data_IF_737215177900
#
_entry.id   IF_737215177900
#
_cell.length_a   1.000
_cell.length_b   1.000
_cell.length_c   1.000
_cell.angle_alpha   90.00
_cell.angle_beta   90.00
_cell.angle_gamma   90.00
#
_symmetry.space_group_name_H-M   'P 1'
#
loop_
_entity.id
_entity.type
_entity.pdbx_description
1 polymer ?
#
# COMPACT_ATOMS: atom_id res chain seq x y z
N UNK A 1 50.10 -48.53 -28.40
CA UNK A 1 48.87 -47.96 -28.50
C UNK A 1 49.71 -46.76 -27.70
N UNK A 2 49.13 -45.45 -28.00
CA UNK A 2 50.11 -44.24 -27.27
C UNK A 2 49.06 -43.35 -26.36
N UNK A 3 48.60 -43.85 -25.31
CA UNK A 3 47.63 -42.95 -24.35
C UNK A 3 47.91 -41.47 -24.38
N UNK A 4 46.78 -40.67 -24.60
CA UNK A 4 46.89 -39.08 -24.62
C UNK A 4 46.19 -39.13 -23.27
N UNK A 5 47.12 -38.46 -22.61
CA UNK A 5 46.59 -37.92 -21.24
C UNK A 5 45.96 -36.30 -21.77
N UNK A 6 44.64 -36.34 -21.30
CA UNK A 6 44.39 -34.73 -21.26
C UNK A 6 44.73 -33.90 -20.07
N UNK A 7 45.06 -33.14 -20.04
CA UNK A 7 45.60 -32.20 -19.19
C UNK A 7 44.55 -31.63 -17.82
N UNK A 8 44.54 -32.02 -16.66
CA UNK A 8 43.17 -31.22 -16.17
C UNK A 8 43.41 -30.38 -16.36
N UNK A 9 42.30 -29.57 -16.44
CA UNK A 9 42.56 -28.07 -16.20
C UNK A 9 42.14 -27.76 -14.76
N UNK A 10 43.12 -26.95 -14.09
CA UNK A 10 43.24 -26.40 -12.57
C UNK A 10 41.94 -25.46 -12.55
N UNK A 11 40.77 -26.43 -11.18
CA UNK A 11 39.52 -25.25 -10.76
C UNK A 11 40.23 -24.44 -10.39
N UNK A 12 40.48 -22.99 -10.80
CA UNK A 12 40.67 -21.62 -9.97
C UNK A 12 39.80 -21.53 -8.69
N UNK A 13 39.39 -21.70 -7.82
CA UNK A 13 38.88 -21.71 -6.59
C UNK A 13 38.07 -19.86 -6.75
N UNK A 14 37.29 -19.02 -5.96
CA UNK A 14 37.39 -17.77 -5.57
C UNK A 14 38.30 -17.82 -4.58
N UNK A 15 38.78 -16.37 -4.23
CA UNK A 15 39.43 -15.70 -3.29
C UNK A 15 38.81 -15.26 -2.32
N UNK A 16 39.00 -15.40 -0.78
CA UNK A 16 38.27 -15.23 0.48
C UNK A 16 38.33 -13.48 0.05
N UNK A 17 39.28 -12.57 -0.49
CA UNK A 17 39.12 -11.36 -0.11
C UNK A 17 37.60 -10.68 -1.42
N UNK A 18 37.84 -12.02 -2.47
CA UNK A 18 36.38 -11.67 -3.65
C UNK A 18 35.37 -11.76 -2.81
N UNK A 19 35.38 -13.08 -2.15
CA UNK A 19 33.63 -12.98 -1.52
C UNK A 19 33.91 -11.89 -0.39
N UNK A 20 34.39 -11.54 0.48
CA UNK A 20 34.03 -10.17 1.27
C UNK A 20 33.63 -9.04 0.38
N UNK A 21 34.48 -8.57 -0.77
CA UNK A 21 33.56 -7.83 -1.30
C UNK A 21 32.10 -7.60 -1.92
N UNK A 22 32.07 -9.16 -2.50
CA UNK A 22 30.68 -9.39 -3.01
C UNK A 22 29.59 -9.16 -2.01
N UNK A 23 29.76 -10.19 -0.55
CA UNK A 23 29.52 -9.65 0.85
C UNK A 23 29.12 -8.37 0.82
N UNK A 24 30.50 -6.92 0.52
CA UNK A 24 29.96 -5.82 1.08
C UNK A 24 28.88 -5.44 -0.05
N UNK A 25 29.09 -5.50 -0.69
CA UNK A 25 28.59 -5.14 -2.14
C UNK A 25 26.97 -5.19 -1.79
N UNK A 26 26.60 -6.81 -1.92
CA UNK A 26 25.16 -7.19 -1.35
C UNK A 26 24.44 -6.57 -0.07
N UNK A 27 25.51 -5.97 0.99
CA UNK A 27 25.04 -5.30 2.08
C UNK A 27 25.13 -3.94 2.22
N UNK A 28 25.14 -3.23 1.39
CA UNK A 28 24.69 -2.01 0.76
C UNK A 28 23.75 -1.87 -0.18
N UNK A 29 23.09 -2.68 -1.10
CA UNK A 29 22.11 -3.07 -1.60
C UNK A 29 21.11 -3.43 -0.91
N UNK A 30 20.99 -4.25 -0.03
CA UNK A 30 20.52 -4.58 0.59
C UNK A 30 19.91 -3.55 1.42
N UNK A 31 20.27 -2.50 1.95
CA UNK A 31 20.06 -1.50 2.92
C UNK A 31 19.45 -0.50 2.00
N UNK A 32 19.64 -0.43 0.94
CA UNK A 32 18.54 0.55 -0.19
C UNK A 32 17.48 -0.26 -0.33
N UNK A 33 17.11 -1.47 -0.62
CA UNK A 33 16.40 -2.21 -1.27
C UNK A 33 15.22 -2.39 0.22
N UNK A 34 15.60 -2.60 1.17
CA UNK A 34 14.89 -2.62 1.76
C UNK A 34 14.01 -1.83 2.44
N UNK A 35 14.67 -0.31 2.52
CA UNK A 35 13.56 1.01 2.53
C UNK A 35 12.81 1.13 1.48
N UNK A 36 13.32 1.03 0.15
CA UNK A 36 12.09 1.01 -0.96
C UNK A 36 11.41 0.16 -1.09
N UNK A 37 11.37 -1.13 -0.26
CA UNK A 37 10.66 -2.38 -0.45
C UNK A 37 9.34 -1.53 0.61
N UNK A 38 9.58 -1.40 1.65
CA UNK A 38 8.65 -0.82 3.14
C UNK A 38 7.74 0.75 2.00
N UNK A 39 8.66 1.38 1.70
CA UNK A 39 7.47 2.21 1.44
C UNK A 39 6.78 1.98 -0.49
N UNK A 40 7.20 0.51 -0.92
CA UNK A 40 6.31 0.08 -2.21
C UNK A 40 4.68 -0.54 -1.43
N UNK A 41 4.85 -1.35 -0.50
CA UNK A 41 4.20 -1.73 0.56
C UNK A 41 3.13 -1.10 1.19
N UNK A 42 3.68 0.27 1.67
CA UNK A 42 3.29 0.83 1.72
C UNK A 42 1.51 1.28 1.22
N UNK A 43 2.56 2.01 0.24
CA UNK A 43 1.70 2.51 -0.59
C UNK A 43 0.73 1.57 -1.48
N UNK A 44 1.08 0.27 -1.33
CA UNK A 44 0.43 -0.78 -2.21
C UNK A 44 -0.67 -1.03 -1.76
N UNK A 45 -0.94 -0.97 -0.08
CA UNK A 45 -2.13 -1.30 0.69
C UNK A 45 -2.81 0.00 0.75
N UNK A 46 -2.10 1.45 0.84
CA UNK A 46 -3.02 2.90 0.10
C UNK A 46 -3.89 2.73 -0.93
N UNK A 47 -3.35 1.97 -1.22
CA UNK A 47 -4.29 1.71 -2.93
C UNK A 47 -5.35 0.91 -2.79
N UNK A 48 -5.35 -0.24 -1.98
CA UNK A 48 -6.62 -1.21 -1.93
C UNK A 48 -7.69 -0.30 -0.87
N UNK A 49 -6.95 0.42 0.01
CA UNK A 49 -7.98 1.21 1.02
C UNK A 49 -8.40 2.25 -0.56
N UNK A 50 -7.46 3.01 -1.54
CA UNK A 50 -8.23 4.24 -1.96
C UNK A 50 -9.81 3.42 -3.22
N UNK A 51 -9.00 2.28 -3.44
CA UNK A 51 -10.00 1.74 -4.43
C UNK A 51 -11.76 1.40 -3.45
N UNK A 52 -11.66 0.70 -2.05
CA UNK A 52 -12.93 0.44 -1.34
C UNK A 52 -13.23 1.87 -1.37
N UNK A 53 -12.16 3.03 -0.96
CA UNK A 53 -13.27 4.22 -1.13
C UNK A 53 -13.93 4.87 -2.05
N UNK A 54 -13.26 4.38 -3.10
CA UNK A 54 -13.79 4.67 -4.35
C UNK A 54 -14.96 3.88 -4.61
N UNK A 55 -15.11 2.79 -4.51
CA UNK A 55 -16.33 1.72 -4.68
C UNK A 55 -17.32 1.96 -3.89
N UNK A 56 -17.07 2.17 -2.47
CA UNK A 56 -18.12 2.44 -1.29
C UNK A 56 -18.79 4.32 -1.90
N UNK A 57 -18.27 5.13 -2.19
CA UNK A 57 -18.56 5.92 -2.56
C UNK A 57 -19.71 6.00 -3.97
N UNK A 58 -19.46 5.17 -4.67
CA UNK A 58 -20.22 5.03 -5.96
C UNK A 58 -21.38 4.42 -5.71
N UNK A 59 -21.21 3.31 -4.19
CA UNK A 59 -22.79 2.68 -3.83
C UNK A 59 -23.15 3.15 -3.26
N UNK A 60 -22.59 4.31 -1.96
CA UNK A 60 -23.59 5.39 -1.72
C UNK A 60 -24.30 6.51 -2.77
N UNK A 61 -23.63 6.76 -3.57
CA UNK A 61 -24.43 7.44 -4.14
C UNK A 61 -25.46 6.60 -5.17
N UNK A 62 -25.56 5.20 -5.39
CA UNK A 62 -26.72 4.69 -6.12
C UNK A 62 -27.49 4.55 -4.87
N UNK A 63 -27.52 4.48 -3.42
CA UNK A 63 -28.23 4.69 -3.04
C UNK A 63 -29.19 5.89 -2.86
N UNK A 64 -28.34 6.73 -2.71
CA UNK A 64 -28.76 8.63 -2.88
C UNK A 64 -30.00 8.72 -4.18
N UNK A 65 -29.40 8.10 -4.99
CA UNK A 65 -30.33 8.18 -6.36
C UNK A 65 -31.96 7.61 -6.29
N UNK A 66 -31.89 6.30 -5.05
CA UNK A 66 -32.56 5.31 -4.74
C UNK A 66 -33.84 5.75 -3.92
N UNK A 67 -32.83 6.46 -2.53
CA UNK A 67 -33.88 7.11 -1.18
C UNK A 67 -34.02 8.79 -1.11
N UNK A 68 -33.37 9.12 -1.94
CA UNK A 68 -32.73 10.88 -1.96
C UNK A 68 -32.36 11.57 -0.55
N UNK A 69 -31.72 10.17 0.20
CA UNK A 69 -31.16 10.60 1.36
C UNK A 69 -29.58 9.61 1.68
N UNK A 70 -28.76 9.66 1.91
CA UNK A 70 -27.44 8.87 2.20
C UNK A 70 -27.63 8.91 3.81
N UNK A 71 -29.01 8.91 4.66
CA UNK A 71 -29.06 8.38 5.96
C UNK A 71 -29.72 7.09 6.34
N UNK A 72 -28.89 6.25 6.49
CA UNK A 72 -29.42 4.91 7.00
C UNK A 72 -28.61 3.99 5.81
N UNK A 73 -27.63 4.68 5.03
CA UNK A 73 -26.97 3.99 3.96
C UNK A 73 -25.74 3.40 4.75
N UNK A 74 -25.46 1.42 4.27
CA UNK A 74 -24.54 0.95 5.12
C UNK A 74 -23.34 1.43 4.16
N UNK A 75 -22.07 1.41 5.15
CA UNK A 75 -20.57 1.68 4.88
C UNK A 75 -20.44 0.38 3.90
N UNK A 76 -19.51 0.84 3.04
CA UNK A 76 -19.10 -0.79 2.20
C UNK A 76 -18.21 -1.52 2.65
N UNK A 77 -18.65 -2.77 2.43
CA UNK A 77 -18.05 -4.31 2.41
C UNK A 77 -16.71 -4.31 1.75
N UNK A 78 -15.21 -3.86 2.12
CA UNK A 78 -13.96 -4.16 1.79
C UNK A 78 -13.44 -5.10 1.46
N UNK A 79 -12.83 -5.20 0.44
CA UNK A 79 -12.10 -6.45 0.20
C UNK A 79 -10.98 -6.76 1.48
N UNK A 80 -10.33 -7.93 2.01
CA UNK A 80 -9.60 -8.69 3.06
C UNK A 80 -8.17 -7.74 3.02
N UNK A 81 -7.70 -7.53 2.04
CA UNK A 81 -6.60 -7.21 1.82
C UNK A 81 -6.48 -5.63 2.02
N UNK A 82 -7.95 -4.51 1.99
CA UNK A 82 -8.02 -3.50 2.25
C UNK A 82 -8.31 -3.07 4.21
N UNK A 83 -9.11 -4.21 4.42
CA UNK A 83 -9.45 -4.12 5.62
C UNK A 83 -8.38 -4.77 6.64
N UNK A 84 -7.48 -5.48 6.34
CA UNK A 84 -6.56 -5.80 7.28
C UNK A 84 -5.61 -4.31 7.85
N UNK A 85 -5.25 -4.07 7.05
CA UNK A 85 -4.45 -2.73 7.15
C UNK A 85 -5.03 -1.11 7.56
N UNK A 86 -6.62 -1.21 7.15
CA UNK A 86 -7.31 -0.31 7.42
C UNK A 86 -8.84 -0.64 7.91
N UNK A 87 -9.20 0.57 8.86
CA UNK A 87 -10.59 0.38 9.02
C UNK A 87 -11.23 1.35 8.45
N UNK A 88 -12.20 1.29 7.94
CA UNK A 88 -13.39 1.75 6.64
C UNK A 88 -14.34 2.38 7.43
N UNK A 89 -14.64 3.29 7.12
CA UNK A 89 -16.25 3.71 7.90
C UNK A 89 -16.49 5.07 7.71
N UNK A 90 -17.77 5.23 8.32
CA UNK A 90 -18.28 7.32 8.34
C UNK A 90 -17.52 8.34 9.16
N UNK A 91 -17.08 9.42 8.63
CA UNK A 91 -16.59 10.14 9.54
C UNK A 91 -17.87 11.21 9.53
N UNK A 92 -18.61 11.03 11.06
CA UNK A 92 -19.86 11.42 11.54
C UNK A 92 -20.71 10.63 11.28
N UNK A 93 -21.96 11.02 11.00
CA UNK A 93 -23.18 10.42 10.96
C UNK A 93 -23.67 11.13 9.54
N UNK A 94 -23.94 10.03 8.29
CA UNK A 94 -24.21 10.21 7.54
C UNK A 94 -25.77 11.39 7.50
N UNK A 95 -25.60 12.04 6.95
CA UNK A 95 -26.89 13.51 6.65
C UNK A 95 -27.70 12.99 5.52
N UNK A 96 -28.63 13.74 5.52
CA UNK A 96 -29.49 13.68 4.07
C UNK A 96 -28.77 14.17 2.60
N UNK A 97 -27.88 15.02 2.54
CA UNK A 97 -27.18 15.12 1.60
C UNK A 97 -25.50 15.35 1.76
N UNK A 98 -24.86 14.55 2.79
CA UNK A 98 -23.71 14.70 3.08
C UNK A 98 -23.06 13.36 3.62
N UNK A 99 -21.98 12.87 3.13
CA UNK A 99 -21.54 11.83 3.81
C UNK A 99 -19.48 12.17 3.71
N UNK A 100 -19.27 10.98 4.61
CA UNK A 100 -17.75 11.29 4.51
C UNK A 100 -17.18 9.74 4.85
N UNK A 101 -16.71 9.16 3.87
CA UNK A 101 -15.94 7.69 4.12
C UNK A 101 -14.66 7.92 4.47
N UNK A 102 -14.34 7.52 5.66
CA UNK A 102 -12.28 7.36 5.73
C UNK A 102 -12.25 5.89 5.93
N UNK A 103 -11.01 5.79 5.57
CA UNK A 103 -9.81 4.53 5.57
C UNK A 103 -8.88 5.03 6.61
N UNK A 104 -8.78 4.31 7.90
CA UNK A 104 -7.72 4.64 8.78
C UNK A 104 -6.95 3.64 9.04
N UNK A 105 -5.52 4.14 8.77
CA UNK A 105 -4.83 2.77 8.97
C UNK A 105 -4.91 2.44 10.42
N UNK A 106 -4.47 0.99 10.18
CA UNK A 106 -4.19 0.10 11.49
C UNK A 106 -2.90 -1.14 11.44
N UNK A 107 -2.02 -1.13 12.77
CA UNK A 107 -1.58 -1.99 12.88
C UNK A 107 0.00 -1.44 12.09
N UNK A 108 0.76 -1.91 11.21
CA UNK A 108 1.73 -1.31 10.65
C UNK A 108 1.77 -0.50 9.64
N UNK A 109 0.31 -0.15 9.13
CA UNK A 109 0.13 0.92 8.12
C UNK A 109 0.05 2.11 9.14
N UNK A 110 -0.47 2.23 10.18
CA UNK A 110 -0.21 3.36 11.04
C UNK A 110 0.87 3.62 11.41
N UNK A 111 1.42 2.95 11.78
CA UNK A 111 3.33 3.37 11.73
C UNK A 111 4.07 4.22 10.70
N UNK A 112 3.42 3.50 9.92
CA UNK A 112 4.83 3.43 8.47
C UNK A 112 3.85 4.41 7.53
N UNK A 113 2.91 4.97 7.80
CA UNK A 113 2.20 5.53 6.77
C UNK A 113 2.07 7.49 6.84
N UNK A 114 3.47 7.86 7.82
CA UNK A 114 3.57 8.63 8.39
C UNK A 114 3.39 10.00 7.30
N UNK A 115 2.97 9.76 6.11
CA UNK A 115 2.98 10.99 5.00
C UNK A 115 1.87 10.75 4.86
N UNK A 116 0.72 10.37 4.81
CA UNK A 116 -0.54 10.32 4.02
C UNK A 116 -1.53 9.56 5.96
N UNK A 117 -1.48 8.98 6.20
CA UNK A 117 -2.41 8.74 7.58
C UNK A 117 -3.95 8.54 6.70
N UNK A 118 -4.85 8.45 7.31
CA UNK A 118 -6.35 8.11 7.49
C UNK A 118 -6.33 8.71 5.82
N UNK A 119 -6.97 8.09 4.78
CA UNK A 119 -7.58 8.67 3.71
C UNK A 119 -8.98 8.99 3.67
N UNK A 120 -9.71 10.34 3.08
CA UNK A 120 -11.29 10.23 2.90
C UNK A 120 -11.78 10.46 1.67
N UNK A 121 -12.85 10.19 1.54
CA UNK A 121 -13.76 10.69 0.20
C UNK A 121 -15.06 11.05 0.73
N UNK A 122 -15.80 12.78 0.14
CA UNK A 122 -17.10 12.65 0.03
C UNK A 122 -17.85 12.78 -0.64
N UNK A 123 -18.67 13.28 -0.74
CA UNK A 123 -20.03 13.41 -1.62
C UNK A 123 -19.55 14.17 -3.30
N UNK A 124 -18.70 14.80 -2.78
CA UNK A 124 -18.54 15.93 -4.12
C UNK A 124 -16.82 15.25 -4.21
N UNK A 125 -16.56 13.97 -4.23
CA UNK A 125 -15.46 13.20 -4.54
C UNK A 125 -14.25 14.48 -4.30
N UNK A 126 -14.21 14.99 -2.85
CA UNK A 126 -12.86 15.34 -2.71
C UNK A 126 -12.48 14.62 -1.70
N UNK A 127 -11.37 13.93 -2.36
CA UNK A 127 -10.21 13.40 -1.60
C UNK A 127 -8.98 13.86 -0.58
N UNK A 128 -9.53 13.63 0.51
CA UNK A 128 -8.07 13.98 1.86
C UNK A 128 -7.35 12.81 2.22
N UNK A 129 -6.68 13.80 3.24
CA UNK A 129 -5.87 12.81 3.97
C UNK A 129 -6.21 13.18 5.53
N UNK A 130 -5.22 12.60 6.47
CA UNK A 130 -5.49 13.25 8.06
C UNK A 130 -4.54 14.37 8.11
N UNK A 131 -2.95 14.26 7.05
CA UNK A 131 -2.10 14.50 7.57
C UNK A 131 -1.94 16.26 6.39
N UNK A 132 -2.90 16.55 5.43
CA UNK A 132 -2.88 17.57 5.28
C UNK A 132 -1.95 17.10 3.34
N UNK A 133 -1.36 16.26 3.36
CA UNK A 133 -0.49 15.54 1.85
C UNK A 133 -1.45 15.76 1.01
N UNK A 134 -0.68 16.66 -0.16
CA UNK A 134 -1.72 16.59 -1.49
C UNK A 134 -2.31 15.40 -2.11
N UNK A 135 -3.31 15.10 -2.92
CA UNK A 135 -3.69 13.89 -3.71
C UNK A 135 -2.89 13.43 -4.00
N UNK A 136 -2.17 13.90 -5.48
CA UNK A 136 -1.24 13.24 -6.01
C UNK A 136 -0.26 12.03 -5.56
N UNK A 137 0.04 12.29 -4.62
CA UNK A 137 1.31 11.83 -3.73
C UNK A 137 0.42 10.52 -3.29
N UNK A 138 -0.98 10.65 -2.37
CA UNK A 138 -1.34 10.14 -1.51
C UNK A 138 -2.78 8.99 -2.21
N UNK A 139 -3.35 9.37 -3.00
CA UNK A 139 -4.64 8.79 -3.60
C UNK A 139 -4.37 8.42 -5.10
#
# INVERSE_FOLDING_TARGET
>A
MRSLSFPARRQRGFTLIELMIVVAIVGVLAGIAFASYQSYVVKSRRSAASVCLQQGAQLIERYYTANMTYVGVNKPQCATDAVQFYTVDFTGTPTANAFKLTATPTGPQLAKDTQCGALSIDQKGARTTSTGAGEGTCW
#
